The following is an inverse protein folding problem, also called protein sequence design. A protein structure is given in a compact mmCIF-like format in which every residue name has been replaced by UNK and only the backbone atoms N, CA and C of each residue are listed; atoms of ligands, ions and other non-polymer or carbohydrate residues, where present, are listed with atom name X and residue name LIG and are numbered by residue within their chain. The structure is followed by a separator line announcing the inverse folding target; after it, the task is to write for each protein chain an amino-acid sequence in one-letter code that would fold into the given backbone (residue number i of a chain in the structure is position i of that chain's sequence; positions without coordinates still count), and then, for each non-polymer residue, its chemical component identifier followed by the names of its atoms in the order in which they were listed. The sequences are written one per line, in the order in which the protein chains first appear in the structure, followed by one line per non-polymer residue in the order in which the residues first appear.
data_IF_216526095326
#
_entry.id   IF_216526095326
#
_cell.length_a   1.000
_cell.length_b   1.000
_cell.length_c   1.000
_cell.angle_alpha   90.00
_cell.angle_beta   90.00
_cell.angle_gamma   90.00
#
_symmetry.space_group_name_H-M   'P 1'
#
loop_
_entity.id
_entity.type
_entity.pdbx_description
1 polymer ?
#
# COMPACT_ATOMS: atom_id res chain seq x y z
N UNK A 1 -44.58 23.89 -13.29
CA UNK A 1 -44.41 22.02 -12.77
C UNK A 1 -44.02 22.22 -11.54
N UNK A 2 -44.66 21.60 -10.69
CA UNK A 2 -44.17 21.59 -9.17
C UNK A 2 -42.83 20.73 -9.14
N UNK A 3 -41.45 21.39 -8.67
CA UNK A 3 -41.13 20.56 -8.31
C UNK A 3 -41.19 19.28 -7.31
N UNK A 4 -41.10 18.41 -7.29
CA UNK A 4 -40.95 16.94 -6.41
C UNK A 4 -40.01 17.10 -5.20
N UNK A 5 -39.95 18.01 -4.68
CA UNK A 5 -38.63 17.50 -3.30
C UNK A 5 -39.48 15.97 -3.08
N UNK A 6 -38.58 15.05 -3.10
CA UNK A 6 -38.83 14.28 -2.68
C UNK A 6 -38.07 14.13 -1.27
N UNK A 7 -38.78 14.06 -0.05
CA UNK A 7 -38.50 14.08 1.42
C UNK A 7 -36.92 13.31 1.50
N UNK A 8 -36.06 13.84 2.21
CA UNK A 8 -34.88 13.03 2.47
C UNK A 8 -34.99 11.73 2.82
N UNK A 9 -34.00 10.89 2.39
CA UNK A 9 -33.74 9.94 2.87
C UNK A 9 -32.57 9.75 4.61
N UNK A 10 -33.60 9.01 5.76
CA UNK A 10 -33.19 9.47 6.69
C UNK A 10 -32.16 8.34 7.06
N UNK A 11 -31.06 8.38 6.74
CA UNK A 11 -30.05 7.11 6.97
C UNK A 11 -28.98 7.53 8.28
N UNK A 12 -28.93 6.64 8.89
CA UNK A 12 -27.96 6.53 10.58
C UNK A 12 -26.66 7.08 9.90
N UNK A 13 -26.27 7.71 10.39
CA UNK A 13 -24.72 7.58 11.17
C UNK A 13 -23.97 6.46 10.50
N UNK A 14 -22.71 6.02 9.77
CA UNK A 14 -21.68 5.33 10.37
C UNK A 14 -21.56 5.17 11.66
N UNK A 15 -21.21 3.71 12.69
CA UNK A 15 -20.28 3.37 13.45
C UNK A 15 -19.36 3.95 13.44
N UNK A 16 -18.97 3.93 14.80
CA UNK A 16 -17.27 4.80 14.97
C UNK A 16 -16.57 3.93 14.50
N UNK A 17 -15.23 4.47 13.77
CA UNK A 17 -14.03 3.52 13.10
C UNK A 17 -13.47 2.81 14.29
N UNK A 18 -13.23 1.51 14.07
CA UNK A 18 -12.10 1.10 15.32
C UNK A 18 -10.72 1.36 14.97
N UNK A 19 -10.29 1.99 15.28
CA UNK A 19 -8.65 2.92 15.23
C UNK A 19 -7.36 1.50 15.78
N UNK A 20 -8.31 0.66 16.08
CA UNK A 20 -7.40 -0.66 16.61
C UNK A 20 -7.24 -1.93 15.00
N UNK A 21 -8.29 -1.51 14.11
CA UNK A 21 -8.40 -2.54 13.00
C UNK A 21 -7.76 -1.49 11.94
N UNK A 22 -6.68 -1.46 11.76
CA UNK A 22 -6.67 -0.22 10.54
C UNK A 22 -6.62 -0.33 9.09
N UNK A 23 -6.87 -1.98 8.85
CA UNK A 23 -7.41 -2.70 8.01
C UNK A 23 -9.46 -2.24 7.64
N UNK A 24 -9.75 -1.89 8.44
CA UNK A 24 -11.28 -1.78 8.00
C UNK A 24 -11.77 -0.41 7.49
N UNK A 25 -10.05 0.39 7.60
CA UNK A 25 -9.87 2.15 7.36
C UNK A 25 -11.29 1.75 5.66
N UNK A 26 -10.66 1.40 4.26
CA UNK A 26 -11.14 1.13 3.39
C UNK A 26 -12.72 1.15 3.03
N UNK A 27 -13.22 0.10 4.10
CA UNK A 27 -14.79 -0.16 4.43
C UNK A 27 -15.08 0.98 4.74
N UNK A 28 -14.77 1.54 5.97
CA UNK A 28 -15.67 2.42 6.89
C UNK A 28 -15.33 4.08 5.80
N UNK A 29 -14.54 4.62 5.45
CA UNK A 29 -14.35 5.45 4.47
C UNK A 29 -15.43 5.55 3.48
N UNK A 30 -15.62 4.38 2.99
CA UNK A 30 -16.56 4.04 2.22
C UNK A 30 -17.93 4.39 2.17
N UNK A 31 -18.01 3.54 3.44
CA UNK A 31 -18.99 3.78 4.00
C UNK A 31 -19.97 5.21 4.43
N UNK A 32 -18.80 5.81 5.37
CA UNK A 32 -19.04 7.53 5.21
C UNK A 32 -19.53 8.08 4.12
N UNK A 33 -18.97 8.17 3.09
CA UNK A 33 -19.06 8.57 1.66
C UNK A 33 -20.72 8.22 1.37
N UNK A 34 -21.02 6.95 1.64
CA UNK A 34 -22.04 6.91 1.21
C UNK A 34 -22.94 7.60 1.82
N UNK A 35 -23.05 7.63 3.17
CA UNK A 35 -23.80 8.46 3.95
C UNK A 35 -23.30 9.86 4.21
N UNK A 36 -22.77 10.64 3.54
CA UNK A 36 -22.91 11.94 3.14
C UNK A 36 -23.78 11.66 1.53
N UNK A 37 -23.36 10.90 0.65
CA UNK A 37 -24.15 10.44 -0.58
C UNK A 37 -25.82 10.95 -0.54
N UNK A 38 -26.25 10.24 0.42
CA UNK A 38 -27.82 9.32 0.31
C UNK A 38 -28.60 10.40 1.54
N UNK A 39 -27.39 10.77 2.39
CA UNK A 39 -28.03 12.19 3.21
C UNK A 39 -28.67 13.45 2.66
N UNK A 40 -27.87 13.41 1.37
CA UNK A 40 -28.01 15.22 0.95
C UNK A 40 -26.75 16.25 1.54
N UNK A 41 -26.00 15.62 2.31
CA UNK A 41 -24.66 16.23 2.90
C UNK A 41 -23.27 16.15 1.76
N UNK A 42 -23.66 15.95 1.08
CA UNK A 42 -22.61 16.40 0.12
C UNK A 42 -22.84 17.58 -0.56
N UNK A 43 -23.50 18.90 -0.27
CA UNK A 43 -23.88 19.93 -0.86
C UNK A 43 -23.21 20.58 0.31
N UNK A 44 -23.12 20.36 1.44
CA UNK A 44 -22.14 21.11 2.72
C UNK A 44 -21.10 21.39 2.33
N UNK A 45 -20.17 22.36 3.48
CA UNK A 45 -19.32 22.88 3.15
C UNK A 45 -17.90 22.05 3.89
N UNK A 46 -16.97 22.13 3.19
CA UNK A 46 -16.37 21.31 3.63
C UNK A 46 -15.65 21.53 5.24
N UNK A 47 -16.13 22.55 6.03
CA UNK A 47 -15.79 22.68 6.86
C UNK A 47 -17.40 21.55 7.72
N UNK A 48 -18.19 21.61 7.40
CA UNK A 48 -18.90 20.76 7.93
C UNK A 48 -19.23 19.11 7.92
N UNK A 49 -18.63 18.57 6.57
CA UNK A 49 -18.31 17.56 6.32
C UNK A 49 -17.02 16.91 6.70
N UNK A 50 -15.87 17.94 7.46
CA UNK A 50 -14.67 17.43 8.30
C UNK A 50 -15.36 17.51 9.49
N UNK A 51 -16.28 18.39 10.28
CA UNK A 51 -16.34 17.97 11.43
C UNK A 51 -17.18 16.68 11.33
N UNK A 52 -18.23 16.57 10.55
CA UNK A 52 -19.11 15.65 10.61
C UNK A 52 -18.27 14.04 10.31
N UNK A 53 -17.32 13.95 9.69
CA UNK A 53 -16.43 12.86 9.94
C UNK A 53 -15.60 12.66 10.61
N UNK A 54 -14.94 13.78 11.28
CA UNK A 54 -14.75 13.30 12.70
C UNK A 54 -15.55 12.57 13.59
N UNK A 55 -16.82 13.54 13.70
CA UNK A 55 -17.55 13.01 14.93
C UNK A 55 -18.00 11.63 14.69
N UNK A 56 -18.51 11.65 13.10
CA UNK A 56 -18.53 9.73 12.96
C UNK A 56 -17.32 9.19 13.53
N UNK A 57 -16.04 9.61 12.85
CA UNK A 57 -14.89 8.59 13.22
C UNK A 57 -14.59 8.19 14.54
N UNK A 58 -14.94 9.20 15.32
CA UNK A 58 -14.77 8.95 16.98
C UNK A 58 -13.39 10.09 17.38
N UNK A 59 -12.98 10.25 18.78
CA UNK A 59 -12.34 10.71 19.21
C UNK A 59 -11.05 11.05 18.60
N UNK A 60 -10.46 9.76 18.26
CA UNK A 60 -9.02 9.33 17.90
C UNK A 60 -8.92 10.21 16.60
N UNK A 61 -9.80 10.82 15.48
CA UNK A 61 -10.08 11.22 14.61
C UNK A 61 -9.38 12.85 14.53
N UNK A 62 -9.53 13.54 15.46
CA UNK A 62 -9.43 14.75 16.08
C UNK A 62 -7.67 14.72 15.99
N UNK A 63 -7.09 13.57 17.14
CA UNK A 63 -5.28 13.91 17.15
C UNK A 63 -5.05 13.55 15.70
N UNK A 64 -5.53 12.49 14.56
CA UNK A 64 -4.95 12.02 13.35
C UNK A 64 -5.32 13.47 12.24
N UNK A 65 -6.18 14.06 12.70
CA UNK A 65 -6.03 15.34 11.54
C UNK A 65 -5.13 16.26 11.84
N UNK A 66 -4.76 16.73 13.00
CA UNK A 66 -3.68 17.44 13.47
C UNK A 66 -2.39 16.85 12.86
N UNK A 67 -1.95 15.77 12.82
CA UNK A 67 -1.20 15.07 12.52
C UNK A 67 -0.63 14.91 11.07
N UNK A 68 -1.66 15.17 10.17
CA UNK A 68 -1.72 14.90 9.25
C UNK A 68 -2.35 15.70 8.42
N UNK A 69 -2.79 16.85 8.75
CA UNK A 69 -3.03 18.68 7.93
C UNK A 69 -2.21 19.29 9.14
N UNK A 70 -1.42 20.22 7.94
CA UNK A 70 -1.27 21.18 9.05
C UNK A 70 -1.72 22.27 9.64
N UNK A 71 -1.62 22.95 10.61
CA UNK A 71 -2.88 24.09 11.61
C UNK A 71 -2.99 24.88 10.73
N UNK A 72 -2.11 25.57 10.33
CA UNK A 72 -2.26 26.39 8.78
C UNK A 72 -3.27 26.38 7.86
N UNK A 73 -3.37 24.94 7.52
CA UNK A 73 -4.28 24.70 6.07
C UNK A 73 -5.27 24.26 6.87
N UNK A 74 -6.04 23.78 7.87
CA UNK A 74 -7.52 23.70 8.43
C UNK A 74 -8.26 24.43 8.17
N UNK A 75 -8.17 25.76 8.15
CA UNK A 75 -9.37 26.25 8.04
C UNK A 75 -9.65 26.48 6.23
N UNK A 76 -8.51 25.94 5.40
CA UNK A 76 -8.08 26.18 4.01
C UNK A 76 -8.80 24.54 3.16
N UNK A 77 -8.91 23.46 4.65
CA UNK A 77 -8.51 22.37 4.07
C UNK A 77 -10.05 22.16 3.19
N UNK A 78 -10.10 21.42 2.40
CA UNK A 78 -11.47 20.85 1.51
C UNK A 78 -11.71 19.27 2.23
N UNK A 79 -12.67 18.88 2.04
CA UNK A 79 -13.01 17.89 2.87
C UNK A 79 -12.28 16.01 1.84
N UNK A 80 -11.83 16.31 0.40
CA UNK A 80 -11.25 15.40 -0.26
C UNK A 80 -9.57 15.56 0.04
N UNK A 81 -9.05 16.84 0.47
CA UNK A 81 -7.84 16.64 0.85
C UNK A 81 -7.69 15.91 2.39
N UNK A 82 -8.48 15.90 3.17
CA UNK A 82 -8.46 15.56 4.66
C UNK A 82 -8.75 14.00 4.41
N UNK A 83 -9.44 14.07 3.06
CA UNK A 83 -10.17 12.25 2.97
C UNK A 83 -9.19 11.16 2.73
N UNK A 84 -8.42 11.94 1.57
CA UNK A 84 -7.03 11.62 0.88
C UNK A 84 -5.81 11.52 2.10
N UNK A 85 -5.66 12.06 2.87
CA UNK A 85 -4.46 12.70 3.68
C UNK A 85 -4.98 11.27 4.60
N UNK A 86 -6.16 10.99 5.34
CA UNK A 86 -6.74 9.76 5.92
C UNK A 86 -6.09 8.46 5.22
N UNK A 87 -6.77 8.11 4.03
CA UNK A 87 -6.44 7.12 3.02
C UNK A 87 -5.13 7.33 3.67
N UNK A 88 -4.16 7.81 3.43
CA UNK A 88 -2.53 7.43 3.44
C UNK A 88 -2.02 7.17 4.65
N UNK A 89 -2.85 7.59 6.08
CA UNK A 89 -2.41 7.61 7.13
C UNK A 89 -2.99 6.36 7.50
N UNK A 90 -3.77 5.64 7.04
CA UNK A 90 -4.68 4.37 7.32
C UNK A 90 -3.93 3.25 6.20
N UNK A 91 -3.68 3.92 4.99
CA UNK A 91 -2.75 2.68 4.15
C UNK A 91 -1.42 2.21 5.17
N UNK A 92 -1.67 0.63 5.32
CA UNK A 92 -0.72 0.03 5.77
C UNK A 92 0.88 0.43 4.95
N UNK A 93 1.47 1.43 5.87
CA UNK A 93 2.63 1.67 5.86
C UNK A 93 4.12 0.51 5.45
N UNK A 94 3.57 -0.32 3.99
CA UNK A 94 4.30 -1.15 3.12
C UNK A 94 5.86 -0.87 3.98
N UNK A 95 5.85 -2.41 4.72
CA UNK A 95 7.13 -2.33 5.74
C UNK A 95 8.03 -2.61 4.65
N UNK A 96 9.07 -2.37 3.83
CA UNK A 96 9.80 -2.17 2.69
C UNK A 96 11.03 -3.10 2.68
N UNK A 97 10.86 -2.72 4.15
CA UNK A 97 12.25 -3.36 4.86
C UNK A 97 12.01 -5.20 4.93
N UNK A 98 10.73 -5.36 5.68
CA UNK A 98 10.25 -6.46 5.96
C UNK A 98 9.93 -7.28 4.04
N UNK A 99 9.26 -6.63 3.88
CA UNK A 99 8.97 -7.07 2.29
C UNK A 99 9.95 -7.40 1.31
N UNK A 100 11.12 -6.83 1.28
CA UNK A 100 12.63 -6.96 1.11
C UNK A 100 12.86 -8.56 1.94
N UNK A 101 12.85 -8.34 3.19
CA UNK A 101 13.55 -9.21 4.24
C UNK A 101 13.02 -10.89 3.55
N UNK A 102 11.43 -10.78 3.54
CA UNK A 102 10.87 -11.40 3.25
C UNK A 102 11.37 -12.37 1.44
N UNK A 103 11.26 -11.85 0.44
CA UNK A 103 12.13 -11.61 -0.74
C UNK A 103 13.36 -12.33 -0.47
N UNK A 104 14.35 -11.10 0.26
CA UNK A 104 16.12 -12.03 0.73
C UNK A 104 15.92 -13.39 0.73
N UNK A 105 15.10 -13.94 2.19
CA UNK A 105 14.86 -15.16 2.67
C UNK A 105 14.17 -16.39 1.86
N UNK A 106 13.80 -15.79 0.43
CA UNK A 106 13.14 -16.79 -0.11
C UNK A 106 14.48 -17.77 -0.55
N UNK A 107 14.15 -18.83 -0.36
CA UNK A 107 14.52 -19.77 -0.89
C UNK A 107 14.01 -20.85 -1.55
N UNK A 108 14.59 -21.75 -2.49
CA UNK A 108 13.44 -22.83 -3.51
C UNK A 108 13.48 -23.76 -1.97
N UNK A 109 12.13 -24.49 -2.26
CA UNK A 109 12.06 -25.66 -1.20
C UNK A 109 12.40 -26.93 -1.73
N UNK A 110 12.62 -28.17 -0.76
CA UNK A 110 12.52 -29.25 -1.55
C UNK A 110 11.66 -29.90 -2.15
N UNK A 111 11.90 -30.17 -3.72
CA UNK A 111 11.42 -30.88 -4.32
C UNK A 111 9.71 -29.64 -4.97
N UNK A 112 10.38 -28.58 -4.75
CA UNK A 112 9.84 -27.14 -5.11
C UNK A 112 9.73 -27.55 -6.92
N UNK A 113 8.76 -26.95 -7.64
CA UNK A 113 9.20 -27.07 -9.18
C UNK A 113 9.98 -25.19 -9.21
N UNK A 114 10.27 -25.34 -9.97
CA UNK A 114 11.70 -23.85 -10.33
C UNK A 114 10.73 -22.57 -10.87
N UNK A 115 9.94 -22.91 -11.78
CA UNK A 115 8.82 -22.47 -12.15
C UNK A 115 7.99 -21.81 -11.42
N UNK A 116 7.64 -22.67 -9.97
CA UNK A 116 6.12 -22.21 -8.61
C UNK A 116 7.66 -21.14 -7.82
N UNK A 117 8.78 -21.70 -7.69
CA UNK A 117 9.80 -20.89 -7.06
C UNK A 117 10.03 -19.37 -7.75
N UNK A 118 10.13 -19.31 -9.31
CA UNK A 118 10.46 -18.29 -9.52
C UNK A 118 9.11 -17.11 -10.02
N UNK A 119 7.89 -17.62 -9.84
CA UNK A 119 6.70 -17.22 -9.63
C UNK A 119 6.44 -16.58 -8.18
N UNK A 120 6.64 -17.25 -7.51
CA UNK A 120 7.03 -16.67 -5.81
C UNK A 120 8.03 -15.75 -5.83
N UNK A 121 8.76 -15.70 -6.50
CA UNK A 121 9.65 -14.17 -6.15
C UNK A 121 9.25 -13.23 -6.70
N UNK A 122 8.46 -13.75 -8.25
CA UNK A 122 8.10 -12.39 -8.37
C UNK A 122 7.55 -11.70 -8.07
N UNK A 123 6.24 -12.16 -7.33
CA UNK A 123 5.23 -11.69 -6.40
C UNK A 123 6.00 -10.80 -5.54
N UNK A 124 6.85 -11.57 -4.70
CA UNK A 124 7.72 -11.13 -3.88
C UNK A 124 8.10 -9.71 -4.11
N UNK A 125 8.75 -9.68 -5.00
CA UNK A 125 9.74 -8.70 -5.72
C UNK A 125 8.66 -7.25 -5.79
N UNK A 126 7.62 -7.63 -6.14
CA UNK A 126 6.34 -6.06 -6.76
C UNK A 126 6.06 -5.99 -5.40
N UNK A 127 6.31 -6.27 -4.47
CA UNK A 127 6.14 -5.71 -2.76
C UNK A 127 7.39 -4.84 -1.95
N UNK A 128 8.46 -5.30 -2.74
CA UNK A 128 10.04 -4.22 -2.50
C UNK A 128 9.89 -2.97 -2.87
N UNK A 129 9.53 -2.30 -3.64
CA UNK A 129 9.74 -1.22 -4.14
C UNK A 129 11.09 -0.89 -4.60
N UNK A 130 11.71 -2.08 -5.44
CA UNK A 130 13.36 -1.70 -5.85
C UNK A 130 13.72 -0.59 -7.08
N UNK A 131 12.23 -0.23 -8.03
CA UNK A 131 12.63 0.73 -9.02
C UNK A 131 13.28 0.15 -9.59
N UNK A 132 14.39 0.70 -10.01
CA UNK A 132 14.99 0.31 -11.44
C UNK A 132 15.82 -1.12 -11.13
N UNK A 133 16.01 -1.27 -10.40
CA UNK A 133 16.98 -2.02 -9.64
C UNK A 133 15.81 -4.06 -9.74
N UNK A 134 15.02 -3.33 -9.83
CA UNK A 134 13.94 -4.32 -9.76
C UNK A 134 13.84 -5.87 -10.65
N UNK A 135 14.96 -6.06 -11.89
CA UNK A 135 14.94 -6.88 -12.69
C UNK A 135 16.17 -7.49 -12.73
N UNK A 136 17.45 -6.62 -12.27
CA UNK A 136 18.65 -7.08 -11.38
C UNK A 136 18.84 -7.88 -10.30
N UNK A 137 17.80 -7.22 -9.14
CA UNK A 137 17.28 -8.15 -8.01
C UNK A 137 17.20 -9.29 -7.91
N UNK A 138 15.94 -9.48 -8.51
CA UNK A 138 15.40 -10.78 -8.51
C UNK A 138 16.16 -11.94 -9.73
N UNK A 139 16.67 -11.20 -10.86
CA UNK A 139 17.85 -12.63 -11.56
C UNK A 139 18.89 -12.91 -10.27
N UNK A 140 19.79 -11.92 -9.83
CA UNK A 140 20.11 -12.51 -8.77
C UNK A 140 19.59 -13.52 -7.57
N UNK A 141 18.45 -12.88 -6.83
CA UNK A 141 17.82 -13.31 -6.26
C UNK A 141 17.44 -15.14 -6.30
N UNK A 142 17.56 -15.35 -8.12
CA UNK A 142 16.97 -16.66 -8.88
C UNK A 142 18.00 -17.10 -8.46
N UNK A 143 19.64 -16.72 -8.96
CA UNK A 143 20.36 -17.68 -9.18
C UNK A 143 21.01 -17.72 -7.36
N UNK A 144 20.80 -17.09 -6.33
CA UNK A 144 21.29 -17.34 -4.98
C UNK A 144 19.93 -18.33 -4.31
N UNK A 145 18.99 -18.38 -4.95
CA UNK A 145 17.83 -19.16 -4.13
C UNK A 145 17.38 -20.35 -4.75
N UNK A 146 17.74 -21.12 -5.60
CA UNK A 146 17.64 -22.22 -6.44
C UNK A 146 18.49 -23.33 -5.44
N UNK A 147 17.55 -24.53 -4.79
CA UNK A 147 17.99 -25.56 -4.42
C UNK A 147 18.74 -26.58 -5.34
N UNK A 148 20.35 -26.70 -4.68
CA UNK A 148 21.24 -28.34 -4.82
C UNK A 148 21.32 -28.81 -6.14
N UNK A 149 20.39 -29.16 -7.01
CA UNK A 149 20.36 -29.61 -8.05
C UNK A 149 21.63 -29.33 -8.87
N UNK A 150 22.39 -27.92 -8.44
CA UNK A 150 23.16 -27.47 -9.36
C UNK A 150 24.05 -26.10 -8.55
N UNK A 151 24.46 -26.89 -7.43
CA UNK A 151 25.66 -26.12 -6.76
C UNK A 151 26.76 -25.55 -7.29
N UNK A 152 27.30 -26.82 -7.96
CA UNK A 152 28.28 -27.10 -9.04
C UNK A 152 27.86 -26.09 -10.21
N UNK A 153 27.02 -25.92 -11.05
CA UNK A 153 26.40 -25.09 -11.84
C UNK A 153 26.05 -24.12 -11.60
N UNK A 154 25.85 -23.46 -10.12
CA UNK A 154 25.99 -21.94 -9.80
C UNK A 154 27.37 -21.70 -9.63
N UNK A 155 28.19 -22.73 -9.09
CA UNK A 155 29.87 -22.31 -9.06
C UNK A 155 30.40 -21.86 -10.65
N UNK A 156 29.87 -22.89 -11.47
CA UNK A 156 30.47 -22.68 -12.71
C UNK A 156 29.68 -21.78 -13.49
N UNK A 157 28.76 -21.01 -13.22
CA UNK A 157 27.81 -19.86 -13.97
C UNK A 157 28.42 -18.46 -13.41
N UNK A 158 28.50 -18.82 -12.24
CA UNK A 158 29.56 -17.21 -10.85
C UNK A 158 30.87 -17.32 -11.21
N UNK A 159 31.91 -18.22 -11.64
CA UNK A 159 33.28 -18.52 -12.11
C UNK A 159 33.06 -17.69 -13.37
N UNK A 160 31.74 -18.19 -14.65
CA UNK A 160 32.41 -17.88 -15.91
C UNK A 160 31.99 -16.62 -16.01
N UNK A 161 31.00 -15.76 -15.18
CA UNK A 161 30.83 -14.21 -15.28
C UNK A 161 31.95 -13.39 -14.92
N UNK A 162 32.64 -13.84 -13.53
CA UNK A 162 34.07 -13.42 -13.24
C UNK A 162 34.65 -13.28 -14.19
N UNK A 163 34.91 -14.34 -14.92
CA UNK A 163 36.30 -13.88 -16.36
C UNK A 163 35.35 -13.90 -17.48
N UNK A 164 34.51 -13.50 -17.79
CA UNK A 164 33.47 -12.64 -18.20
C UNK A 164 33.90 -10.65 -18.48
N UNK A 165 33.42 -10.97 -17.26
CA UNK A 165 33.64 -9.19 -16.45
C UNK A 165 34.98 -9.17 -16.41
N UNK A 166 36.33 -10.00 -16.12
CA UNK A 166 37.39 -9.70 -15.82
C UNK A 166 38.27 -9.44 -17.88
N UNK A 167 37.66 -10.29 -18.62
CA UNK A 167 38.22 -10.24 -19.89
C UNK A 167 37.81 -8.60 -20.19
N UNK A 168 36.66 -8.06 -20.37
CA UNK A 168 35.78 -6.81 -20.75
C UNK A 168 37.10 -5.47 -19.95
N UNK A 169 36.89 -6.00 -18.91
CA UNK A 169 37.96 -4.97 -17.91
C UNK A 169 39.62 -4.74 -18.54
N UNK A 170 39.83 -5.84 -19.22
CA UNK A 170 40.93 -5.70 -19.60
C UNK A 170 41.35 -5.17 -21.14
N UNK A 171 40.28 -5.16 -21.54
CA UNK A 171 40.13 -4.45 -22.60
C UNK A 171 39.83 -2.68 -23.17
N UNK A 172 39.60 -2.11 -22.28
CA UNK A 172 39.47 -0.86 -21.09
C UNK A 172 40.60 -0.53 -21.18
#
# INVERSE_FOLDING_TARGET
MPETTAAPIRVSPPCAFNFNAPEEWPVWSKRFGRYLSISGLESKSDKEKIDLFCYCAGEKAEEILKQVIPSASLETATFATVSKAFDEYFHPKKNIVFERAKFNARVQAFGEPVDEFITALHTLRDKCEYGTLRDELIRDRIVIGLQLALRSLQSAIISSTEKCVAVINFQS
#
